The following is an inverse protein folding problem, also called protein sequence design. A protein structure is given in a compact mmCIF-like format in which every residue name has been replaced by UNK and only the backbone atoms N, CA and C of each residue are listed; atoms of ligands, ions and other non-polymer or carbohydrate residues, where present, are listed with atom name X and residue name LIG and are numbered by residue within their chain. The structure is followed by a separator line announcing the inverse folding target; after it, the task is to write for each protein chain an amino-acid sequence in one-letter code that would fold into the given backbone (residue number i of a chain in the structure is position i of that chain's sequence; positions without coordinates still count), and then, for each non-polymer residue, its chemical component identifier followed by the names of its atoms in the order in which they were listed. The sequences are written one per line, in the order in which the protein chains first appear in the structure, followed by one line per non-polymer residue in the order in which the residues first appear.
data_IF_582937394843
#
_entry.id   IF_582937394843
#
_cell.length_a   1.000
_cell.length_b   1.000
_cell.length_c   1.000
_cell.angle_alpha   90.00
_cell.angle_beta   90.00
_cell.angle_gamma   90.00
#
_symmetry.space_group_name_H-M   'P 1'
#
loop_
_entity.id
_entity.type
_entity.pdbx_description
1 polymer ?
#
# COMPACT_ATOMS: atom_id res chain seq x y z
N UNK A 1 23.43 4.20 -24.57
CA UNK A 1 22.74 3.10 -24.15
C UNK A 1 21.17 3.86 -23.58
N UNK A 2 20.22 3.64 -24.42
CA UNK A 2 19.07 3.68 -23.88
C UNK A 2 18.84 2.75 -22.44
N UNK A 3 18.79 3.46 -21.79
CA UNK A 3 18.34 2.73 -20.36
C UNK A 3 17.08 2.31 -20.75
N UNK A 4 17.39 0.72 -20.26
CA UNK A 4 15.92 0.32 -19.94
C UNK A 4 14.72 0.53 -18.97
N UNK A 5 13.81 1.41 -19.76
CA UNK A 5 12.86 1.81 -18.76
C UNK A 5 12.08 1.24 -18.17
N UNK A 6 12.38 0.97 -16.75
CA UNK A 6 11.95 -0.05 -15.84
C UNK A 6 10.42 -0.20 -15.76
N UNK A 7 9.78 -0.68 -15.59
CA UNK A 7 8.54 -1.33 -15.58
C UNK A 7 8.30 -1.16 -14.69
N UNK A 8 7.45 0.03 -13.68
CA UNK A 8 6.49 0.26 -13.00
C UNK A 8 5.29 -0.92 -12.42
N UNK A 9 5.20 -1.67 -11.70
CA UNK A 9 4.29 -2.50 -10.77
C UNK A 9 3.07 -1.54 -9.99
N UNK A 10 1.78 -1.78 -10.92
CA UNK A 10 1.24 -1.22 -10.43
C UNK A 10 -0.05 -2.18 -10.01
N UNK A 11 -1.02 -1.67 -8.38
CA UNK A 11 -1.51 -2.23 -7.95
C UNK A 11 -3.34 -1.32 -8.93
N UNK A 12 -4.23 -2.28 -10.04
CA UNK A 12 -5.37 -2.10 -10.03
C UNK A 12 -6.26 -2.18 -9.17
N UNK A 13 -6.82 -1.61 -8.73
CA UNK A 13 -8.37 -1.47 -7.88
C UNK A 13 -9.39 -1.28 -8.53
N UNK A 14 -10.39 -2.72 -9.19
CA UNK A 14 -11.44 -1.92 -10.24
C UNK A 14 -12.60 -3.51 -9.77
N UNK A 15 -13.75 -2.55 -9.30
CA UNK A 15 -15.19 -3.21 -9.17
C UNK A 15 -14.72 -4.39 -10.20
N UNK A 16 -15.51 -5.35 -9.90
CA UNK A 16 -15.75 -6.35 -11.39
C UNK A 16 -16.90 -5.59 -12.02
N UNK A 17 -16.92 -5.39 -12.96
CA UNK A 17 -17.68 -4.92 -14.13
C UNK A 17 -19.05 -5.82 -14.70
N UNK A 18 -20.56 -4.64 -15.02
CA UNK A 18 -21.39 -5.68 -15.18
C UNK A 18 -22.03 -4.83 -16.30
N UNK A 19 -21.67 -3.84 -16.82
CA UNK A 19 -21.83 -3.02 -18.43
C UNK A 19 -20.90 -3.27 -18.99
N UNK A 20 -21.23 -3.24 -20.52
CA UNK A 20 -20.34 -3.50 -21.34
C UNK A 20 -19.79 -2.30 -21.25
N UNK A 21 -19.85 -1.02 -20.79
CA UNK A 21 -19.19 0.57 -20.89
C UNK A 21 -17.68 0.17 -19.97
N UNK A 22 -18.04 -0.33 -18.44
CA UNK A 22 -17.22 -0.46 -17.22
C UNK A 22 -16.08 -1.58 -17.99
N UNK A 23 -16.57 -2.65 -18.46
CA UNK A 23 -15.64 -3.92 -19.08
C UNK A 23 -14.58 -3.54 -20.09
N UNK A 24 -15.56 -2.30 -21.10
CA UNK A 24 -14.50 -1.58 -21.85
C UNK A 24 -13.48 -0.53 -21.53
N UNK A 25 -14.27 0.06 -20.53
CA UNK A 25 -13.27 1.16 -20.04
C UNK A 25 -12.00 0.11 -18.94
N UNK A 26 -12.02 -0.55 -17.75
CA UNK A 26 -11.44 -1.15 -17.50
C UNK A 26 -10.23 -1.60 -18.46
N UNK A 27 -10.40 -2.69 -19.61
CA UNK A 27 -9.47 -3.34 -20.69
C UNK A 27 -8.71 -1.92 -21.34
N UNK A 28 -9.23 -0.35 -21.63
CA UNK A 28 -8.81 0.49 -22.41
C UNK A 28 -7.75 1.05 -21.36
N UNK A 29 -8.25 1.03 -20.07
CA UNK A 29 -7.06 1.59 -18.98
C UNK A 29 -6.06 0.75 -18.61
N UNK A 30 -6.07 -1.15 -18.72
CA UNK A 30 -4.85 -1.71 -18.74
C UNK A 30 -4.26 -1.83 -20.13
N UNK A 31 -4.62 -1.70 -20.63
CA UNK A 31 -4.12 -1.27 -22.19
C UNK A 31 -2.99 0.31 -22.11
N UNK A 32 -3.59 1.16 -21.94
CA UNK A 32 -3.04 2.38 -21.55
C UNK A 32 -1.79 2.66 -20.87
N UNK A 33 -2.40 1.37 -19.10
CA UNK A 33 -1.50 1.37 -18.47
C UNK A 33 0.02 0.44 -18.75
N UNK A 34 0.08 -0.18 -19.63
CA UNK A 34 1.03 -0.88 -20.49
C UNK A 34 2.04 -0.51 -21.51
N UNK A 35 0.91 0.77 -22.15
CA UNK A 35 1.89 1.84 -23.29
C UNK A 35 2.68 2.52 -22.37
N UNK A 36 2.26 2.73 -21.07
CA UNK A 36 2.86 3.63 -20.61
C UNK A 36 4.19 3.11 -19.47
N UNK A 37 4.63 1.75 -19.88
CA UNK A 37 5.98 0.95 -18.83
C UNK A 37 4.91 1.11 -17.23
N UNK A 38 3.69 0.79 -17.72
CA UNK A 38 2.88 0.45 -15.96
C UNK A 38 2.22 -1.06 -15.88
N UNK A 39 3.19 -1.97 -15.42
CA UNK A 39 2.21 -3.42 -15.61
C UNK A 39 1.08 -3.05 -14.04
N UNK A 40 -0.23 -3.78 -14.89
CA UNK A 40 -0.96 -3.68 -13.84
C UNK A 40 -1.34 -5.12 -13.47
N UNK A 41 -1.44 -4.81 -12.05
CA UNK A 41 -1.95 -6.30 -11.24
C UNK A 41 -3.15 -5.98 -10.65
N UNK A 42 -4.28 -7.51 -10.91
CA UNK A 42 -5.63 -7.01 -10.36
C UNK A 42 -5.56 -8.42 -9.67
N UNK A 43 -6.53 -8.38 -8.32
CA UNK A 43 -6.87 -9.55 -7.53
C UNK A 43 -8.23 -10.15 -7.94
N UNK A 44 -8.06 -11.13 -8.51
CA UNK A 44 -9.43 -11.69 -8.94
C UNK A 44 -9.52 -11.74 -10.83
N UNK A 45 -8.47 -11.21 -10.98
CA UNK A 45 -7.97 -11.82 -12.79
C UNK A 45 -6.48 -12.03 -12.45
N UNK A 46 -5.62 -11.38 -12.04
CA UNK A 46 -4.05 -12.19 -12.20
C UNK A 46 -3.23 -12.53 -11.11
N UNK A 47 -4.29 -12.52 -9.75
CA UNK A 47 -4.13 -13.38 -8.51
C UNK A 47 -5.50 -13.90 -8.16
N UNK A 48 -5.26 -14.80 -7.54
CA UNK A 48 -6.31 -16.12 -7.10
C UNK A 48 -6.05 -16.22 -5.60
N UNK A 49 -6.74 -16.15 -4.50
CA UNK A 49 -6.60 -16.44 -3.43
C UNK A 49 -7.85 -17.00 -2.74
N UNK A 50 -8.69 -18.00 -2.57
CA UNK A 50 -9.46 -18.38 -2.43
C UNK A 50 -9.97 -18.54 -0.54
N UNK A 51 -8.93 -18.88 -0.01
CA UNK A 51 -9.22 -18.71 1.35
C UNK A 51 -8.72 -17.51 2.56
N UNK A 52 -7.76 -16.27 2.26
CA UNK A 52 -7.90 -15.02 2.44
C UNK A 52 -7.47 -14.15 1.39
N UNK A 53 -8.43 -13.44 0.71
CA UNK A 53 -8.57 -12.49 -0.18
C UNK A 53 -7.78 -11.56 0.53
N UNK A 54 -8.34 -11.06 1.38
CA UNK A 54 -7.66 -9.39 2.56
C UNK A 54 -6.00 -9.39 2.43
N UNK A 55 -5.23 -11.02 2.90
CA UNK A 55 -3.89 -11.03 2.87
C UNK A 55 -3.29 -10.96 1.88
N UNK A 56 -4.10 -11.62 0.50
CA UNK A 56 -3.32 -12.03 -0.63
C UNK A 56 -3.45 -10.53 -1.59
N UNK A 57 -4.04 -9.49 -1.11
CA UNK A 57 -4.89 -8.08 -1.82
C UNK A 57 -3.22 -7.36 -1.09
N UNK A 58 -3.16 -7.48 0.53
CA UNK A 58 -2.17 -6.63 1.22
C UNK A 58 -0.29 -7.18 0.37
N UNK A 59 -0.37 -8.07 0.21
CA UNK A 59 1.24 -8.70 -0.11
C UNK A 59 1.01 -8.75 -1.47
N UNK A 60 0.01 -8.54 -2.20
CA UNK A 60 0.57 -8.38 -3.89
C UNK A 60 1.12 -6.63 -3.71
N UNK A 61 0.19 -5.94 -2.81
CA UNK A 61 0.21 -4.09 -2.92
C UNK A 61 1.21 -4.07 -2.12
N UNK A 62 2.38 -4.79 -1.80
CA UNK A 62 3.92 -4.59 -0.83
C UNK A 62 4.45 -5.23 -1.97
N UNK A 63 4.42 -5.64 -3.11
CA UNK A 63 4.93 -5.76 -3.93
C UNK A 63 5.31 -4.54 -4.96
N UNK A 64 4.03 -3.82 -5.41
CA UNK A 64 3.67 -2.80 -6.43
C UNK A 64 4.33 -1.41 -5.92
N UNK A 65 4.62 -1.03 -7.17
CA UNK A 65 4.88 0.76 -6.98
C UNK A 65 4.40 1.92 -6.61
N UNK A 66 2.80 1.92 -7.31
CA UNK A 66 2.23 2.37 -7.19
C UNK A 66 0.65 1.94 -7.05
N UNK A 67 -0.51 2.65 -7.08
CA UNK A 67 -1.71 2.18 -7.18
C UNK A 67 -2.87 2.90 -7.89
N UNK A 68 -3.91 2.57 -8.74
CA UNK A 68 -4.77 2.81 -9.44
C UNK A 68 -5.58 2.55 -8.68
N UNK A 69 -7.05 3.25 -8.46
CA UNK A 69 -8.40 3.22 -7.79
C UNK A 69 -9.09 3.40 -8.86
N UNK A 70 -9.99 2.46 -9.41
CA UNK A 70 -11.00 2.82 -10.59
C UNK A 70 -12.30 2.24 -9.99
N UNK A 71 -13.10 3.54 -9.01
CA UNK A 71 -14.26 3.73 -8.83
C UNK A 71 -15.51 3.62 -9.77
N UNK A 72 -16.34 2.66 -9.82
CA UNK A 72 -17.33 2.50 -10.37
C UNK A 72 -18.73 2.20 -9.85
N UNK A 73 -20.26 2.89 -10.24
CA UNK A 73 -21.14 2.38 -9.34
C UNK A 73 -21.53 0.38 -9.19
N UNK A 74 -21.71 0.58 -8.20
CA UNK A 74 -21.73 -0.83 -8.00
C UNK A 74 -23.59 -1.29 -7.25
N UNK A 75 -23.80 -0.29 -6.65
CA UNK A 75 -25.42 0.00 -6.44
C UNK A 75 -26.04 0.96 -6.17
N UNK A 76 -27.29 1.23 -6.14
CA UNK A 76 -27.45 2.22 -6.75
C UNK A 76 -28.86 2.14 -5.37
N UNK A 77 -28.71 3.05 -4.86
CA UNK A 77 -29.96 3.40 -3.33
C UNK A 77 -31.25 4.02 -4.02
N UNK A 78 -31.79 2.79 -4.04
CA UNK A 78 -33.57 3.14 -4.73
C UNK A 78 -34.20 4.59 -3.41
N UNK A 79 -34.49 4.14 -2.08
CA UNK A 79 -34.66 4.53 -1.13
C UNK A 79 -33.75 4.62 0.20
N UNK A 80 -33.22 5.57 1.12
CA UNK A 80 -32.73 5.45 2.16
C UNK A 80 -32.38 7.18 2.76
N UNK A 81 -31.60 6.82 4.18
CA UNK A 81 -31.67 7.98 4.33
C UNK A 81 -30.18 7.50 5.31
N UNK A 82 -29.58 8.72 5.40
CA UNK A 82 -28.30 8.71 6.20
C UNK A 82 -28.81 9.47 7.50
N UNK A 83 -28.45 8.73 8.45
CA UNK A 83 -28.59 9.16 9.98
C UNK A 83 -30.50 9.11 10.61
N UNK A 84 -30.79 8.01 10.04
CA UNK A 84 -32.37 8.15 10.11
C UNK A 84 -32.60 8.37 11.69
N UNK A 85 -33.57 8.86 11.58
CA UNK A 85 -34.47 9.35 12.69
C UNK A 85 -33.85 10.30 13.81
N UNK A 86 -32.58 11.04 13.33
CA UNK A 86 -31.68 12.20 14.11
C UNK A 86 -32.13 13.54 13.29
N UNK A 87 -32.00 14.59 14.17
CA UNK A 87 -31.99 15.80 13.60
C UNK A 87 -31.10 16.02 12.57
N UNK A 88 -30.21 15.08 12.20
CA UNK A 88 -29.44 15.17 11.04
C UNK A 88 -29.87 14.42 9.81
N UNK A 89 -30.84 13.89 9.87
CA UNK A 89 -31.30 12.94 8.70
C UNK A 89 -31.39 13.23 7.24
N UNK A 90 -30.74 12.83 6.65
CA UNK A 90 -30.52 12.90 5.40
C UNK A 90 -30.83 12.37 3.96
N UNK A 91 -31.77 12.74 3.19
CA UNK A 91 -31.84 11.13 2.11
C UNK A 91 -31.36 11.42 1.30
N UNK A 92 -30.96 9.99 1.19
CA UNK A 92 -29.93 9.44 0.00
C UNK A 92 -30.44 8.92 -1.29
N UNK A 93 -31.79 8.83 -1.53
CA UNK A 93 -32.28 8.24 -2.58
C UNK A 93 -31.48 8.22 -3.92
N UNK A 94 -31.37 7.76 -4.67
CA UNK A 94 -30.58 7.55 -6.09
C UNK A 94 -29.18 8.04 -5.64
N UNK A 95 -28.44 7.27 -4.69
CA UNK A 95 -26.72 7.58 -3.84
C UNK A 95 -26.59 6.58 -5.24
N UNK A 96 -25.48 6.48 -5.94
CA UNK A 96 -24.31 5.01 -6.55
C UNK A 96 -23.40 5.36 -5.70
N UNK A 97 -23.31 4.18 -5.09
CA UNK A 97 -22.16 3.64 -4.16
C UNK A 97 -21.21 2.65 -5.08
N UNK A 98 -20.12 3.05 -4.76
CA UNK A 98 -18.77 1.87 -5.48
C UNK A 98 -18.63 0.33 -4.63
N UNK A 99 -18.03 -0.47 -5.11
CA UNK A 99 -17.78 -1.78 -4.15
C UNK A 99 -17.31 -1.15 -3.27
N UNK A 100 -17.58 -1.85 -1.68
CA UNK A 100 -16.49 -2.18 -0.52
C UNK A 100 -14.82 -1.90 -1.21
N UNK A 101 -14.34 -2.88 -1.42
CA UNK A 101 -12.99 -3.70 -1.91
C UNK A 101 -12.49 -2.15 -2.45
N UNK A 102 -12.63 -0.96 -3.18
CA UNK A 102 -12.29 -0.13 -3.55
C UNK A 102 -11.90 1.00 -2.58
N UNK A 103 -12.96 0.67 -1.59
CA UNK A 103 -12.45 1.43 0.05
C UNK A 103 -11.46 1.10 0.56
N UNK A 104 -11.54 -0.48 0.80
CA UNK A 104 -10.18 -1.47 1.39
C UNK A 104 -8.96 -1.06 0.91
N UNK A 105 -8.96 -1.58 -0.45
CA UNK A 105 -7.94 -1.72 -1.43
C UNK A 105 -6.85 -0.11 -1.52
N UNK A 106 -8.08 0.92 -1.24
CA UNK A 106 -7.29 2.41 -1.13
C UNK A 106 -7.32 2.82 0.12
N UNK A 107 -7.78 2.22 1.43
CA UNK A 107 -6.76 2.21 2.38
C UNK A 107 -5.66 1.63 2.76
N UNK A 108 -5.64 0.48 2.37
CA UNK A 108 -4.36 -0.42 1.90
C UNK A 108 -3.31 0.39 1.45
N UNK A 109 -3.28 0.83 0.17
CA UNK A 109 -2.26 1.64 -1.00
C UNK A 109 -1.60 2.53 0.28
N UNK A 110 -2.92 3.91 0.62
CA UNK A 110 -2.40 4.53 1.32
C UNK A 110 -2.05 4.23 2.49
N UNK A 111 -2.03 3.20 3.36
CA UNK A 111 -1.30 2.88 4.83
C UNK A 111 -0.06 1.97 4.07
N UNK A 112 0.03 1.81 2.68
CA UNK A 112 1.72 1.64 2.27
C UNK A 112 2.39 2.55 1.77
N UNK A 113 1.33 3.88 1.73
CA UNK A 113 2.49 5.08 1.03
C UNK A 113 2.46 4.72 -0.32
N UNK A 114 1.59 4.20 -0.82
CA UNK A 114 1.47 4.12 -2.60
C UNK A 114 1.20 5.31 -2.98
N UNK A 115 1.99 5.84 -4.15
CA UNK A 115 1.42 6.80 -4.78
C UNK A 115 0.04 6.22 -5.93
N UNK A 116 -0.93 7.02 -5.31
CA UNK A 116 -2.62 6.92 -6.03
C UNK A 116 -2.67 7.81 -7.35
N UNK A 117 -3.34 7.26 -7.84
CA UNK A 117 -4.71 7.61 -9.01
C UNK A 117 -5.70 7.30 -8.90
N UNK A 118 -6.86 7.77 -8.64
CA UNK A 118 -7.95 7.64 -8.06
C UNK A 118 -8.87 8.58 -9.42
N UNK A 119 -9.50 7.16 -9.59
CA UNK A 119 -10.47 7.28 -10.95
C UNK A 119 -11.81 7.29 -10.56
N UNK A 120 -12.84 8.31 -11.02
CA UNK A 120 -13.98 8.11 -9.65
C UNK A 120 -15.27 8.11 -10.77
N UNK A 121 -16.39 7.16 -11.32
CA UNK A 121 -17.14 7.76 -11.74
C UNK A 121 -18.20 8.79 -11.48
N UNK A 122 -18.00 9.69 -12.74
CA UNK A 122 -19.21 11.02 -12.25
C UNK A 122 -20.47 10.41 -11.15
N UNK A 123 -21.11 11.17 -10.98
CA UNK A 123 -22.18 11.11 -9.69
C UNK A 123 -22.33 9.85 -8.77
N UNK A 124 -21.44 9.11 -8.51
CA UNK A 124 -20.52 8.34 -7.79
C UNK A 124 -20.77 8.79 -6.08
N UNK A 125 -21.00 8.60 -5.16
CA UNK A 125 -20.67 8.92 -4.20
C UNK A 125 -19.46 8.75 -3.55
N UNK A 126 -18.94 9.87 -3.01
CA UNK A 126 -17.35 10.11 -2.44
C UNK A 126 -17.05 10.04 -1.07
N UNK A 127 -16.94 9.01 -0.63
CA UNK A 127 -16.85 9.06 0.75
C UNK A 127 -15.32 8.54 1.08
N UNK A 128 -14.44 8.35 2.48
CA UNK A 128 -13.86 8.21 2.31
C UNK A 128 -12.36 8.34 1.64
N UNK A 129 -11.78 7.05 1.12
CA UNK A 129 -10.60 7.19 0.02
C UNK A 129 -10.90 8.12 -1.29
N UNK A 130 -12.58 7.91 -1.92
CA UNK A 130 -12.48 8.31 -2.72
C UNK A 130 -12.96 9.50 -2.33
N UNK A 131 -13.16 10.61 -1.11
CA UNK A 131 -13.48 11.68 -0.81
C UNK A 131 -12.26 12.73 -1.46
N UNK A 132 -12.50 13.96 -2.22
CA UNK A 132 -12.46 15.25 -3.16
C UNK A 132 -10.96 15.72 -1.51
N UNK A 133 -11.50 15.29 -0.21
CA UNK A 133 -10.18 15.26 0.69
C UNK A 133 -9.05 14.57 0.96
N UNK A 134 -8.71 13.84 0.57
CA UNK A 134 -7.64 13.03 0.06
C UNK A 134 -6.37 13.80 -0.53
N UNK A 135 -5.03 13.30 0.37
CA UNK A 135 -3.68 13.89 -0.73
C UNK A 135 -3.42 13.85 -2.18
N UNK A 136 -4.22 12.60 -2.46
CA UNK A 136 -4.02 11.93 -3.84
C UNK A 136 -4.43 12.79 -5.12
N UNK A 137 -4.36 12.10 -6.05
CA UNK A 137 -5.14 12.96 -7.03
C UNK A 137 -5.86 11.97 -7.39
N UNK A 138 -7.35 13.03 -7.64
CA UNK A 138 -9.33 12.28 -8.06
C UNK A 138 -8.84 12.91 -9.13
N UNK A 139 -9.56 12.19 -10.60
CA UNK A 139 -10.03 12.40 -11.20
C UNK A 139 -11.46 11.66 -11.20
N UNK A 140 -12.85 12.58 -11.42
CA UNK A 140 -14.18 12.52 -12.16
C UNK A 140 -13.77 11.93 -13.34
N UNK A 141 -14.71 11.16 -13.65
CA UNK A 141 -14.64 10.53 -15.19
C UNK A 141 -15.81 9.92 -15.44
N UNK A 142 -16.18 10.37 -16.73
CA UNK A 142 -17.35 9.57 -17.37
C UNK A 142 -16.48 8.50 -17.67
N UNK A 143 -16.91 6.74 -18.03
CA UNK A 143 -16.47 6.11 -18.52
C UNK A 143 -15.96 6.06 -19.86
N UNK A 144 -16.31 7.26 -20.49
CA UNK A 144 -15.36 7.23 -21.95
C UNK A 144 -14.01 6.75 -21.74
N UNK A 145 -13.32 6.00 -23.07
CA UNK A 145 -11.78 6.08 -22.61
C UNK A 145 -10.86 7.16 -23.25
N UNK A 146 -11.99 7.97 -23.99
CA UNK A 146 -11.53 9.14 -24.95
C UNK A 146 -10.40 10.07 -23.67
N UNK A 147 -11.16 10.41 -22.02
CA UNK A 147 -10.48 11.11 -21.17
C UNK A 147 -9.09 10.87 -21.37
N UNK A 148 -8.48 9.40 -21.43
CA UNK A 148 -7.12 8.80 -21.46
C UNK A 148 -6.15 9.52 -22.65
N UNK A 149 -6.84 10.32 -23.54
CA UNK A 149 -6.03 11.35 -24.28
C UNK A 149 -6.16 12.99 -24.16
N UNK A 150 -6.97 13.31 -22.74
CA UNK A 150 -7.10 14.35 -22.64
C UNK A 150 -6.06 15.04 -21.91
N UNK A 151 -5.21 15.86 -22.28
CA UNK A 151 -3.92 16.64 -21.83
C UNK A 151 -3.96 16.44 -20.24
N UNK A 152 -5.22 16.99 -19.45
CA UNK A 152 -5.31 17.42 -18.11
C UNK A 152 -4.76 16.19 -17.19
N UNK A 153 -5.79 15.14 -17.67
CA UNK A 153 -5.55 13.64 -17.53
C UNK A 153 -4.11 13.10 -17.74
N UNK A 154 -3.52 13.50 -18.84
CA UNK A 154 -1.86 12.89 -19.16
C UNK A 154 -1.18 13.46 -18.32
N UNK A 155 -1.26 14.52 -18.13
CA UNK A 155 -0.78 15.53 -16.99
C UNK A 155 -0.74 14.87 -15.67
N UNK A 156 -1.73 14.74 -14.98
CA UNK A 156 -1.73 14.30 -13.69
C UNK A 156 -1.15 12.70 -13.78
N UNK A 157 -1.49 12.16 -15.13
CA UNK A 157 -0.73 10.80 -14.78
C UNK A 157 0.41 10.48 -15.28
N UNK A 158 1.43 11.09 -15.71
CA UNK A 158 3.18 11.91 -15.93
C UNK A 158 3.58 11.85 -14.42
N UNK A 159 2.81 12.93 -13.67
CA UNK A 159 2.98 13.70 -12.57
C UNK A 159 2.98 12.44 -11.56
N UNK A 160 2.04 11.80 -11.22
CA UNK A 160 1.73 9.99 -10.95
C UNK A 160 2.64 9.15 -11.19
N UNK A 161 2.99 9.16 -12.35
CA UNK A 161 4.40 8.05 -12.57
C UNK A 161 5.70 8.27 -12.24
N UNK A 162 5.93 9.41 -12.71
CA UNK A 162 7.15 10.02 -11.88
C UNK A 162 6.87 9.69 -10.45
N UNK A 163 6.18 10.28 -9.21
CA UNK A 163 6.07 9.74 -8.17
C UNK A 163 6.09 7.77 -7.92
N UNK A 164 5.68 7.26 -8.69
CA UNK A 164 5.87 6.06 -8.38
C UNK A 164 7.11 5.59 -8.95
N UNK A 165 7.52 5.85 -10.31
CA UNK A 165 9.21 5.88 -10.62
C UNK A 165 10.16 6.00 -8.96
N UNK A 166 9.52 7.15 -8.44
CA UNK A 166 10.49 7.86 -7.08
C UNK A 166 10.85 6.91 -6.10
N UNK A 167 9.41 6.35 -5.95
CA UNK A 167 8.64 5.22 -4.90
C UNK A 167 9.56 3.73 -5.16
N UNK A 168 9.48 3.37 -6.66
CA UNK A 168 9.92 2.03 -6.77
C UNK A 168 11.27 2.22 -6.30
N UNK A 169 12.32 2.93 -6.90
CA UNK A 169 13.94 3.39 -6.51
C UNK A 169 14.02 3.30 -4.89
N UNK A 170 13.46 3.76 -4.41
CA UNK A 170 13.55 3.81 -3.03
C UNK A 170 13.11 2.49 -2.23
N UNK A 171 12.36 1.93 -2.66
CA UNK A 171 11.80 0.59 -2.21
C UNK A 171 13.30 -0.43 -2.57
N UNK A 172 13.45 -0.26 -3.58
CA UNK A 172 14.83 -0.97 -4.32
C UNK A 172 15.94 -0.60 -3.55
N UNK A 173 16.45 0.67 -3.16
CA UNK A 173 17.74 1.02 -2.20
C UNK A 173 17.28 0.38 -0.75
N UNK A 174 15.78 0.55 -0.43
CA UNK A 174 15.68 -0.36 0.73
C UNK A 174 15.98 -1.85 1.21
N UNK A 175 15.09 -2.51 -0.06
CA UNK A 175 15.29 -3.68 -0.32
C UNK A 175 17.28 -4.07 -0.31
N UNK A 176 18.10 -3.90 -1.54
CA UNK A 176 19.34 -3.38 -1.24
C UNK A 176 20.22 -3.61 0.10
N UNK A 177 19.37 -2.59 0.88
CA UNK A 177 20.59 -2.69 2.39
C UNK A 177 20.58 -4.25 3.15
N UNK A 178 21.92 -4.50 3.44
CA UNK A 178 21.89 -6.18 3.99
C UNK A 178 20.89 -6.42 5.25
N UNK A 179 20.03 -6.88 5.69
CA UNK A 179 19.64 -7.21 6.86
C UNK A 179 20.98 -7.61 7.93
N UNK A 180 20.44 -6.67 9.00
CA UNK A 180 21.25 -6.84 10.27
C UNK A 180 21.94 -8.15 10.68
N UNK A 181 21.01 -10.00 10.09
CA UNK A 181 20.80 -10.58 10.59
C UNK A 181 22.37 -11.63 9.46
N UNK A 182 22.34 -10.82 8.14
CA UNK A 182 23.49 -10.79 7.09
C UNK A 182 24.94 -10.30 7.41
N UNK A 183 24.88 -9.71 8.11
CA UNK A 183 26.10 -8.89 8.64
C UNK A 183 27.01 -10.14 9.50
N UNK A 184 28.47 -9.91 9.24
CA UNK A 184 29.69 -11.05 10.08
C UNK A 184 29.49 -10.05 11.55
N UNK A 185 30.02 -11.06 12.02
CA UNK A 185 30.48 -9.57 13.43
C UNK A 185 31.61 -8.85 13.28
N UNK A 186 32.51 -8.66 11.97
CA UNK A 186 33.34 -8.15 11.46
C UNK A 186 32.70 -6.79 11.48
N UNK A 187 31.57 -6.73 10.40
CA UNK A 187 30.79 -5.47 9.71
C UNK A 187 30.15 -4.91 11.14
N UNK A 188 29.15 -5.74 12.07
CA UNK A 188 28.77 -5.28 12.71
C UNK A 188 29.86 -4.24 13.88
N UNK A 189 31.07 -4.97 14.01
CA UNK A 189 31.97 -3.95 14.92
C UNK A 189 32.25 -2.30 14.18
N UNK A 190 32.42 -2.55 12.72
CA UNK A 190 32.72 -1.70 11.98
C UNK A 190 31.98 -0.74 12.42
N UNK A 191 30.22 -0.97 12.15
CA UNK A 191 29.14 -0.24 11.85
C UNK A 191 28.92 0.69 13.20
N UNK A 192 29.27 -0.49 14.48
CA UNK A 192 29.23 0.74 15.98
C UNK A 192 30.34 1.30 16.30
N UNK A 193 31.24 0.98 15.68
CA UNK A 193 32.73 1.59 16.14
C UNK A 193 33.25 0.45 17.29
N UNK A 194 34.67 0.32 17.30
CA UNK A 194 35.33 -0.50 17.54
C UNK A 194 35.45 -0.10 19.46
N UNK A 195 35.29 1.12 19.70
CA UNK A 195 35.55 1.63 21.00
C UNK A 195 33.99 1.28 21.52
N UNK A 196 33.15 1.68 20.91
CA UNK A 196 31.79 1.11 21.17
C UNK A 196 30.91 -0.41 21.31
N UNK A 197 32.13 -1.42 20.54
CA UNK A 197 31.67 -2.33 20.75
C UNK A 197 32.69 -3.18 21.79
N UNK A 198 33.74 -2.39 21.81
CA UNK A 198 34.92 -2.85 22.95
C UNK A 198 33.77 -2.31 24.45
N UNK A 199 32.94 -0.97 24.68
CA UNK A 199 32.18 -1.36 25.92
C UNK A 199 30.72 -1.66 26.21
N UNK A 200 30.42 -2.66 25.09
CA UNK A 200 29.08 -3.17 25.09
C UNK A 200 29.72 -4.85 25.86
N UNK A 201 30.52 -5.02 25.29
CA UNK A 201 31.43 -6.29 25.62
C UNK A 201 31.76 -6.24 27.56
N UNK A 202 32.35 -4.96 27.54
CA UNK A 202 32.65 -4.41 29.15
C UNK A 202 31.60 -4.67 29.75
N UNK A 203 30.54 -3.99 29.37
CA UNK A 203 29.30 -4.16 29.90
C UNK A 203 28.68 -5.46 30.01
N UNK A 204 28.53 -6.52 28.99
CA UNK A 204 28.04 -7.54 29.07
C UNK A 204 28.94 -8.43 30.11
N UNK A 205 30.14 -8.29 30.28
CA UNK A 205 30.97 -9.19 31.25
C UNK A 205 30.67 -8.91 32.78
N UNK A 206 30.86 -7.32 32.45
CA UNK A 206 30.43 -6.93 34.29
C UNK A 206 29.46 -7.51 34.96
N UNK A 207 28.41 -7.46 34.17
CA UNK A 207 27.08 -8.12 34.75
C UNK A 207 26.95 -9.35 34.49
N UNK A 208 27.42 -10.11 33.85
CA UNK A 208 27.50 -11.89 33.89
C UNK A 208 28.60 -11.63 35.17
N UNK A 209 29.53 -11.17 35.27
CA UNK A 209 30.15 -11.40 36.85
C UNK A 209 29.88 -11.25 38.00
N UNK A 210 28.92 -10.21 38.01
CA UNK A 210 28.25 -9.76 38.97
C UNK A 210 27.02 -10.80 39.17
N UNK A 211 26.21 -11.17 38.43
CA UNK A 211 25.32 -11.72 38.47
C UNK A 211 26.03 -13.40 38.92
N UNK A 212 27.36 -13.90 38.62
CA UNK A 212 27.95 -15.46 38.79
C UNK A 212 28.35 -15.08 40.64
N UNK A 213 28.78 -14.00 40.98
CA UNK A 213 29.44 -13.76 42.08
C UNK A 213 27.83 -13.54 42.90
N UNK A 214 26.77 -13.21 42.93
CA UNK A 214 25.68 -12.66 43.62
C UNK A 214 24.95 -14.64 43.88
N UNK A 215 25.03 -15.24 42.82
CA UNK A 215 24.55 -16.76 42.28
C UNK A 215 25.71 -17.46 43.53
N UNK A 216 26.83 -17.47 43.43
CA UNK A 216 27.66 -18.10 43.98
C UNK A 216 27.72 -17.47 45.54
N UNK A 217 27.75 -16.06 46.01
CA UNK A 217 27.29 -16.12 47.10
C UNK A 217 26.17 -16.10 48.14
N UNK A 218 24.78 -16.42 47.23
CA UNK A 218 23.65 -17.28 47.63
C UNK A 218 23.95 -18.46 47.55
N UNK A 219 24.63 -19.20 47.12
CA UNK A 219 24.61 -20.78 46.91
C UNK A 219 25.99 -20.86 48.45
N UNK A 220 26.68 -20.08 48.93
CA UNK A 220 27.16 -20.54 49.99
C UNK A 220 26.60 -20.18 51.38
N UNK A 221 25.73 -18.93 51.15
CA UNK A 221 24.76 -18.46 51.84
C UNK A 221 23.62 -19.62 52.65
N UNK A 222 23.23 -20.31 51.78
CA UNK A 222 21.86 -20.98 51.60
C UNK A 222 22.40 -22.22 51.70
N UNK A 223 23.72 -23.10 51.36
CA UNK A 223 24.43 -24.27 51.12
C UNK A 223 24.84 -24.60 52.32
N UNK A 224 24.47 -24.01 53.54
CA UNK A 224 24.70 -24.35 55.08
C UNK A 224 23.70 -24.81 55.95
N UNK A 225 22.22 -24.77 55.44
CA UNK A 225 20.86 -25.19 55.70
C UNK A 225 20.35 -26.42 55.21
N UNK A 226 20.95 -27.47 54.56
CA UNK A 226 20.86 -28.86 54.66
C UNK A 226 21.49 -29.45 55.44
#
# INVERSE_FOLDING_TARGET
MAGETETIKVFLSAGSAYTAEQENFISVLEDFLLRNDCKPVTIGHSVFSLTQPIRATREEMQSCDAAVILAFARYEIGKGAEFPGSSKEKRIDGSRIPTVWNQLEGGMAYGLALPMLILVEKELTRQGVLSDRMEWFHQVIDLDPAILKDKVFIGIFEDWKRRAREHALERKKKSDKPRLTDWTISELIRAIGVGTAFRLIAMLGSLLATAFYAGFWAALKFGHLM
#
